data_IF_001442566108
#
_entry.id   IF_001442566108
#
_cell.length_a   1.000
_cell.length_b   1.000
_cell.length_c   1.000
_cell.angle_alpha   90.00
_cell.angle_beta   90.00
_cell.angle_gamma   90.00
#
_symmetry.space_group_name_H-M   'P 1'
#
loop_
_entity.id
_entity.type
_entity.pdbx_description
1 polymer ?
#
# COMPACT_ATOMS: atom_id res chain seq x y z
N UNK A 1 -45.57 -35.40 26.03
CA UNK A 1 -45.69 -34.13 25.16
C UNK A 1 -45.15 -32.71 25.56
N UNK A 2 -43.91 -32.93 25.47
CA UNK A 2 -42.96 -31.41 25.66
C UNK A 2 -41.90 -31.62 25.43
N UNK A 3 -41.47 -32.17 24.44
CA UNK A 3 -40.00 -32.49 23.91
C UNK A 3 -40.16 -31.57 22.44
N UNK A 4 -40.97 -30.94 21.90
CA UNK A 4 -41.03 -30.49 20.43
C UNK A 4 -40.60 -28.52 20.79
N UNK A 5 -41.18 -28.00 21.91
CA UNK A 5 -40.73 -27.07 21.95
C UNK A 5 -39.20 -26.14 22.07
N UNK A 6 -38.17 -26.99 23.06
CA UNK A 6 -36.84 -27.18 22.95
C UNK A 6 -36.21 -27.16 21.25
N UNK A 7 -36.38 -28.14 20.47
CA UNK A 7 -36.15 -28.46 19.20
C UNK A 7 -36.83 -27.42 18.26
N UNK A 8 -37.57 -27.35 18.10
CA UNK A 8 -38.18 -25.54 17.33
C UNK A 8 -37.51 -24.30 17.66
N UNK A 9 -36.93 -24.09 19.35
CA UNK A 9 -36.29 -22.87 19.08
C UNK A 9 -34.84 -22.74 19.30
N UNK A 10 -34.22 -23.98 18.96
CA UNK A 10 -32.89 -24.33 18.78
C UNK A 10 -32.78 -24.73 16.96
N UNK A 11 -33.55 -24.79 16.22
CA UNK A 11 -33.72 -24.60 14.71
C UNK A 11 -33.93 -23.29 14.10
N UNK A 12 -34.75 -22.38 14.96
CA UNK A 12 -35.37 -21.00 14.93
C UNK A 12 -34.27 -20.28 15.43
N UNK A 13 -33.14 -20.52 16.14
CA UNK A 13 -31.86 -19.75 16.70
C UNK A 13 -30.79 -20.67 15.65
N UNK A 14 -30.66 -21.16 15.03
CA UNK A 14 -29.56 -21.82 13.71
C UNK A 14 -29.81 -20.86 12.33
N UNK A 15 -31.07 -20.96 12.39
CA UNK A 15 -31.70 -20.39 11.21
C UNK A 15 -31.59 -18.65 11.37
N UNK A 16 -31.47 -18.25 12.25
CA UNK A 16 -31.62 -16.75 12.54
C UNK A 16 -29.81 -15.99 12.24
N UNK A 17 -29.31 -17.31 12.62
CA UNK A 17 -27.69 -17.35 12.98
C UNK A 17 -27.21 -17.65 11.58
N UNK A 18 -27.75 -17.75 10.47
CA UNK A 18 -27.57 -17.95 9.32
C UNK A 18 -28.02 -16.54 8.13
N UNK A 19 -28.71 -15.96 9.19
CA UNK A 19 -29.51 -14.24 8.22
C UNK A 19 -28.48 -13.25 8.61
N UNK A 20 -27.73 -13.70 9.55
CA UNK A 20 -26.60 -12.79 10.28
C UNK A 20 -25.44 -12.67 8.88
N UNK A 21 -24.78 -13.97 8.64
CA UNK A 21 -24.03 -13.65 7.59
C UNK A 21 -24.12 -12.86 6.72
N UNK A 22 -23.83 -11.40 6.28
CA UNK A 22 -23.72 -10.57 4.98
C UNK A 22 -22.53 -11.21 4.79
N UNK A 23 -22.51 -11.47 3.51
CA UNK A 23 -21.82 -12.14 2.61
C UNK A 23 -20.79 -10.91 2.50
N UNK A 24 -19.72 -10.81 2.28
CA UNK A 24 -18.35 -9.98 2.06
C UNK A 24 -18.93 -8.80 0.89
N UNK A 25 -18.99 -7.88 0.55
CA UNK A 25 -19.44 -7.28 -0.93
C UNK A 25 -18.14 -7.61 -2.04
N UNK A 26 -18.95 -7.73 -2.83
CA UNK A 26 -18.23 -8.47 -4.03
C UNK A 26 -17.63 -6.92 -4.87
N UNK A 27 -17.59 -5.58 -4.32
CA UNK A 27 -16.86 -5.36 -4.98
C UNK A 27 -15.35 -4.88 -4.84
N UNK A 28 -14.44 -5.12 -5.62
CA UNK A 28 -13.29 -4.88 -5.61
C UNK A 28 -12.96 -3.30 -5.30
N UNK A 29 -11.84 -3.33 -4.50
CA UNK A 29 -10.96 -2.24 -3.64
C UNK A 29 -9.71 -2.07 -4.76
N UNK A 30 -9.54 -0.60 -5.18
CA UNK A 30 -8.49 -0.22 -5.46
C UNK A 30 -8.00 0.26 -4.72
N UNK A 31 -6.62 0.18 -4.65
CA UNK A 31 -5.60 0.95 -3.92
C UNK A 31 -4.49 1.42 -4.47
N UNK A 32 -4.08 3.10 -4.90
CA UNK A 32 -3.01 3.56 -5.32
C UNK A 32 -1.56 3.31 -4.19
N UNK A 33 -0.82 2.78 -4.54
CA UNK A 33 0.44 2.53 -4.45
C UNK A 33 1.80 3.69 -4.94
N UNK A 34 2.38 4.43 -4.13
CA UNK A 34 3.57 5.05 -4.44
C UNK A 34 4.34 4.25 -3.76
N UNK A 35 5.42 4.45 -3.92
CA UNK A 35 6.80 4.35 -3.40
C UNK A 35 7.99 6.12 -3.04
N UNK A 36 8.02 6.44 -1.78
CA UNK A 36 9.26 7.09 -1.51
C UNK A 36 9.67 7.31 -0.65
N UNK A 37 10.97 6.70 -0.44
CA UNK A 37 11.45 6.50 0.69
C UNK A 37 13.10 7.21 0.86
N UNK A 38 13.27 7.92 1.82
CA UNK A 38 14.39 9.34 2.25
C UNK A 38 14.57 9.19 3.82
N UNK A 39 16.19 8.54 4.15
CA UNK A 39 16.51 9.18 5.64
C UNK A 39 17.16 10.41 5.39
N UNK A 40 16.78 11.27 6.50
CA UNK A 40 16.74 12.37 6.54
C UNK A 40 18.22 12.52 7.38
N UNK A 41 19.29 12.82 7.37
CA UNK A 41 20.21 13.53 7.92
C UNK A 41 20.15 14.68 7.71
N UNK A 42 19.82 15.64 9.29
CA UNK A 42 19.67 16.85 9.24
C UNK A 42 20.73 17.45 9.42
N UNK A 43 22.14 17.38 9.50
CA UNK A 43 22.92 18.08 9.19
C UNK A 43 24.66 17.47 8.86
N UNK A 44 23.82 16.26 7.65
CA UNK A 44 25.21 15.72 6.69
C UNK A 44 25.38 17.22 5.74
N UNK A 45 26.53 16.94 6.02
CA UNK A 45 27.62 18.06 4.42
C UNK A 45 27.17 17.60 2.90
N UNK A 46 26.80 18.55 2.22
CA UNK A 46 26.71 18.21 0.74
C UNK A 46 25.59 19.60 0.27
N UNK A 47 24.84 20.00 0.97
CA UNK A 47 23.45 20.36 0.88
C UNK A 47 22.14 19.74 0.46
N UNK A 48 20.86 20.36 0.61
CA UNK A 48 19.48 19.38 -0.01
C UNK A 48 20.13 18.50 -0.93
N UNK A 49 19.19 17.22 -0.98
CA UNK A 49 18.93 16.55 -2.18
C UNK A 49 17.85 17.59 -3.29
N UNK A 50 18.58 17.53 -4.30
CA UNK A 50 17.93 18.13 -5.77
C UNK A 50 17.36 16.87 -6.34
N UNK A 51 16.70 17.31 -7.18
CA UNK A 51 16.04 17.00 -8.51
C UNK A 51 16.93 15.86 -8.99
N UNK A 52 18.50 16.35 -9.51
CA UNK A 52 19.07 16.08 -9.84
C UNK A 52 19.76 14.37 -9.72
N UNK A 53 19.76 14.22 -7.89
CA UNK A 53 20.00 13.56 -7.21
C UNK A 53 19.38 12.15 -7.28
N UNK A 54 17.75 12.61 -7.63
CA UNK A 54 17.36 11.40 -7.57
C UNK A 54 16.78 10.85 -8.88
N UNK A 55 17.11 11.61 -9.73
CA UNK A 55 17.01 11.50 -12.05
C UNK A 55 18.04 11.55 -12.06
N UNK A 56 19.55 11.22 -11.28
CA UNK A 56 20.92 10.48 -11.74
C UNK A 56 21.24 9.27 -12.68
N UNK A 57 19.97 8.10 -12.35
CA UNK A 57 20.27 7.09 -13.00
C UNK A 57 19.16 6.82 -13.77
N UNK A 58 17.87 7.05 -13.52
CA UNK A 58 16.57 7.63 -14.16
C UNK A 58 15.25 8.38 -13.75
N UNK A 59 14.86 8.83 -14.66
CA UNK A 59 14.10 10.37 -13.99
C UNK A 59 12.92 9.60 -12.98
N UNK A 60 12.24 8.39 -12.96
CA UNK A 60 11.08 7.72 -11.61
C UNK A 60 10.55 6.07 -12.42
N UNK A 61 10.21 5.55 -11.32
CA UNK A 61 9.57 4.26 -11.65
C UNK A 61 8.17 4.79 -12.01
N UNK A 62 7.57 3.71 -12.88
CA UNK A 62 6.77 3.76 -13.77
C UNK A 62 5.89 2.90 -13.10
N UNK A 63 4.40 3.10 -13.42
CA UNK A 63 3.35 2.75 -12.76
C UNK A 63 3.45 1.15 -12.34
N UNK A 64 3.03 -0.01 -13.19
CA UNK A 64 3.50 -1.22 -12.34
C UNK A 64 4.86 -1.50 -12.18
N UNK A 65 5.99 -0.41 -12.13
CA UNK A 65 7.62 -0.93 -11.79
C UNK A 65 7.41 -0.64 -10.39
N UNK A 66 6.44 -0.07 -9.70
CA UNK A 66 6.30 0.24 -8.74
C UNK A 66 6.13 -0.52 -7.51
N UNK A 67 4.80 -1.46 -8.35
CA UNK A 67 4.67 -2.68 -7.56
C UNK A 67 5.56 -3.89 -7.47
N UNK A 68 6.70 -4.08 -7.92
CA UNK A 68 7.72 -4.57 -8.23
C UNK A 68 8.98 -3.84 -7.10
N UNK A 69 9.10 -2.96 -6.44
CA UNK A 69 10.02 -1.48 -6.10
C UNK A 69 10.39 -1.84 -4.26
N UNK A 70 11.36 -3.28 -4.82
CA UNK A 70 11.97 -3.25 -3.14
C UNK A 70 10.92 -4.13 -2.20
N UNK A 71 11.73 -4.60 -0.89
CA UNK A 71 11.16 -5.22 -0.43
C UNK A 71 10.01 -4.79 0.41
N UNK A 72 9.74 -3.65 0.87
CA UNK A 72 8.82 -3.23 1.68
C UNK A 72 7.56 -3.03 0.86
N UNK A 73 7.58 -2.71 -1.00
CA UNK A 73 6.55 -2.81 -1.69
C UNK A 73 6.03 -4.49 -1.95
N UNK A 74 7.24 -5.42 -2.10
CA UNK A 74 6.84 -6.74 -2.32
C UNK A 74 6.05 -6.99 -1.17
N UNK A 75 6.64 -6.57 -0.06
CA UNK A 75 5.61 -7.34 1.23
C UNK A 75 4.12 -6.99 1.28
N UNK A 76 3.71 -5.63 0.86
CA UNK A 76 2.52 -5.14 0.75
C UNK A 76 1.63 -5.76 -0.69
N UNK A 77 2.34 -6.42 -1.73
CA UNK A 77 1.72 -6.43 -2.75
C UNK A 77 1.50 -8.07 -2.71
N UNK A 78 2.41 -8.47 -1.90
CA UNK A 78 1.66 -10.46 -1.44
C UNK A 78 1.00 -10.31 -0.14
N UNK A 79 0.37 -9.56 0.60
CA UNK A 79 -0.08 -8.85 1.84
C UNK A 79 -1.50 -8.90 0.87
N UNK A 80 -1.37 -7.74 -0.12
CA UNK A 80 -3.11 -7.38 -0.49
C UNK A 80 -3.54 -8.56 -1.33
N UNK A 81 -2.89 -9.58 -2.02
CA UNK A 81 -3.26 -10.40 -3.04
C UNK A 81 -3.76 -11.32 -2.41
N UNK A 82 -3.38 -11.68 -0.67
CA UNK A 82 -4.30 -12.55 -0.10
C UNK A 82 -5.47 -12.51 0.30
N UNK A 83 -5.93 -11.37 0.12
CA UNK A 83 -7.44 -10.77 0.03
C UNK A 83 -8.44 -11.20 -0.94
N UNK A 84 -7.94 -11.27 -2.40
CA UNK A 84 -8.68 -11.80 -3.63
C UNK A 84 -9.16 -10.74 -3.98
N UNK A 85 -9.79 -9.63 -3.08
CA UNK A 85 -10.57 -8.54 -3.64
C UNK A 85 -10.45 -7.02 -3.80
N UNK A 86 -8.43 -7.18 -3.74
CA UNK A 86 -7.70 -5.76 -4.02
C UNK A 86 -7.35 -5.87 -5.31
N UNK A 87 -7.06 -4.93 -5.95
CA UNK A 87 -6.33 -4.23 -6.80
C UNK A 87 -5.75 -3.18 -6.84
N UNK A 88 -4.28 -3.40 -6.88
CA UNK A 88 -3.20 -2.64 -6.38
C UNK A 88 -2.63 -1.82 -7.77
N UNK A 89 -2.61 -0.62 -8.16
CA UNK A 89 -2.47 0.36 -9.03
C UNK A 89 -0.84 1.02 -8.28
N UNK A 90 0.16 0.69 -9.46
CA UNK A 90 0.62 2.01 -9.31
C UNK A 90 0.93 2.81 -9.69
N UNK A 91 1.82 4.17 -8.48
CA UNK A 91 1.99 5.51 -9.03
C UNK A 91 3.32 5.94 -9.12
N UNK A 92 3.67 6.72 -10.45
CA UNK A 92 4.69 6.77 -10.53
C UNK A 92 5.25 7.93 -9.69
N UNK A 93 6.47 6.83 -9.24
CA UNK A 93 7.39 7.31 -8.10
C UNK A 93 8.61 7.41 -8.48
N UNK A 94 9.51 7.90 -7.25
CA UNK A 94 11.15 8.17 -7.33
C UNK A 94 11.39 6.54 -7.41
N UNK A 95 12.81 6.45 -7.65
CA UNK A 95 13.52 5.20 -7.52
C UNK A 95 14.23 5.23 -6.83
N UNK A 96 15.69 5.42 -7.01
CA UNK A 96 16.99 5.68 -5.99
C UNK A 96 17.36 6.94 -5.80
N UNK A 97 17.71 7.56 -4.63
CA UNK A 97 18.78 9.09 -4.91
C UNK A 97 20.19 8.39 -4.63
N UNK A 98 20.93 9.07 -5.83
CA UNK A 98 21.97 8.72 -6.21
C UNK A 98 23.10 9.27 -4.64
N UNK A 99 23.53 8.05 -4.20
CA UNK A 99 24.84 7.93 -2.90
C UNK A 99 24.00 7.34 -1.92
N UNK A 100 22.42 7.20 -2.11
CA UNK A 100 21.83 6.33 -0.97
C UNK A 100 20.78 7.20 -0.17
N UNK A 101 20.17 6.90 0.15
CA UNK A 101 18.93 7.27 1.04
C UNK A 101 19.17 8.33 2.13
N UNK A 102 20.43 8.18 3.15
CA UNK A 102 20.90 8.49 4.06
C UNK A 102 21.32 9.44 4.22
N UNK A 103 21.16 10.99 3.78
CA UNK A 103 21.66 12.43 2.87
C UNK A 103 20.59 13.10 3.71
N UNK A 104 21.21 14.63 3.45
CA UNK A 104 20.21 15.80 3.72
C UNK A 104 18.78 16.23 3.35
N UNK A 105 18.15 17.00 3.74
CA UNK A 105 16.59 17.36 3.36
C UNK A 105 16.28 17.01 2.03
N UNK A 106 15.14 16.78 1.44
CA UNK A 106 14.80 17.01 0.05
C UNK A 106 15.05 18.49 0.14
N UNK A 107 15.28 19.42 -1.14
CA UNK A 107 14.31 20.24 -1.23
C UNK A 107 13.61 20.54 -1.77
N UNK A 108 12.87 21.65 -1.65
CA UNK A 108 11.13 21.60 -2.04
C UNK A 108 10.81 21.41 -3.55
N UNK A 109 11.59 21.95 -4.12
CA UNK A 109 11.38 21.90 -5.66
C UNK A 109 11.38 20.28 -5.99
N UNK A 110 12.79 19.27 -5.48
CA UNK A 110 12.82 17.57 -5.49
C UNK A 110 11.54 17.10 -4.99
N UNK A 111 10.86 18.07 -3.94
CA UNK A 111 9.62 16.71 -3.15
C UNK A 111 8.13 17.27 -4.32
N UNK A 112 8.49 18.53 -4.57
CA UNK A 112 7.43 19.04 -5.67
C UNK A 112 7.36 18.06 -6.93
N UNK A 113 8.41 17.96 -7.22
CA UNK A 113 8.91 17.20 -8.78
C UNK A 113 7.81 15.76 -8.42
N UNK A 114 8.21 15.31 -7.72
CA UNK A 114 7.48 13.78 -7.50
C UNK A 114 6.03 13.57 -7.18
N UNK A 115 5.50 14.99 -6.02
CA UNK A 115 4.28 14.39 -5.27
C UNK A 115 3.27 15.37 -6.03
N UNK A 116 3.55 16.23 -7.13
CA UNK A 116 2.54 17.17 -7.88
C UNK A 116 2.31 16.22 -9.60
#
# INVERSE_FOLDING_TARGET
MKRVAPVVLLVICGLLSLVGCQAPSTDGHRVAVIRYQHETCTFCPGGDTEIEGWTRFRPHLTRDEVLSAGNYVLGFVQQAGDYGDIELLGVTSPDTVFGGSSRSWNSRASFEHFME
#
